data_IF_828425535348
#
_entry.id   IF_828425535348
#
_cell.length_a   1.000
_cell.length_b   1.000
_cell.length_c   1.000
_cell.angle_alpha   90.00
_cell.angle_beta   90.00
_cell.angle_gamma   90.00
#
_symmetry.space_group_name_H-M   'P 1'
#
loop_
_entity.id
_entity.type
_entity.pdbx_description
1 polymer ?
#
# COMPACT_ATOMS: atom_id res chain seq x y z
N UNK A 1 12.45 -0.99 -13.92
CA UNK A 1 12.18 -0.38 -12.86
C UNK A 1 11.19 -1.52 -12.07
N UNK A 2 11.93 -1.07 -10.16
CA UNK A 2 10.53 -1.41 -9.33
C UNK A 2 10.32 -0.32 -8.53
N UNK A 3 9.10 -0.35 -8.09
CA UNK A 3 8.99 0.31 -7.32
C UNK A 3 8.01 -0.65 -5.78
N UNK A 4 8.53 -0.02 -4.47
CA UNK A 4 8.20 -0.87 -3.01
C UNK A 4 7.46 0.23 -2.29
N UNK A 5 6.65 -0.10 -1.90
CA UNK A 5 5.64 0.32 -1.10
C UNK A 5 5.53 -0.26 0.02
N UNK A 6 5.66 0.52 1.51
CA UNK A 6 5.35 -0.02 2.60
C UNK A 6 4.28 0.77 3.29
N UNK A 7 2.88 0.58 3.53
CA UNK A 7 1.97 1.50 3.89
C UNK A 7 0.73 1.18 4.78
N UNK A 8 0.24 2.00 5.58
CA UNK A 8 -0.92 1.18 6.82
C UNK A 8 -2.09 1.60 6.41
N UNK A 9 -2.38 2.06 5.42
CA UNK A 9 -3.41 2.82 4.69
C UNK A 9 -3.36 3.28 3.46
N UNK A 10 -4.59 2.50 2.53
CA UNK A 10 -4.62 3.40 0.97
C UNK A 10 -6.07 3.60 1.19
N UNK A 11 -6.47 5.04 0.55
CA UNK A 11 -7.36 5.58 0.02
C UNK A 11 -7.51 6.38 -0.80
N UNK A 12 -6.12 6.40 -1.48
CA UNK A 12 -6.14 7.04 -2.73
C UNK A 12 -5.35 6.23 -3.60
N UNK A 13 -5.99 5.74 -4.70
CA UNK A 13 -5.72 4.96 -5.09
C UNK A 13 -5.42 5.62 -6.96
N UNK A 14 -6.12 6.64 -7.06
CA UNK A 14 -5.76 7.16 -8.19
C UNK A 14 -4.63 8.05 -8.99
N UNK A 15 -3.97 8.60 -7.54
CA UNK A 15 -2.32 8.65 -7.83
C UNK A 15 -1.41 8.02 -8.53
N UNK A 16 -1.55 6.42 -7.88
CA UNK A 16 -0.99 5.34 -7.42
C UNK A 16 -1.33 4.61 -8.84
N UNK A 17 -2.56 4.68 -9.23
CA UNK A 17 -2.83 4.10 -10.67
C UNK A 17 -2.66 4.40 -11.66
N UNK A 18 -2.89 6.00 -11.61
CA UNK A 18 -1.72 6.73 -12.69
C UNK A 18 -0.51 6.64 -13.32
N UNK A 19 0.40 6.07 -12.20
CA UNK A 19 1.48 5.94 -11.96
C UNK A 19 1.96 4.60 -13.03
N UNK A 20 0.81 3.40 -11.88
CA UNK A 20 1.09 2.06 -12.66
C UNK A 20 0.50 2.37 -13.97
N UNK A 21 -0.80 2.64 -14.51
CA UNK A 21 -1.15 2.65 -16.07
C UNK A 21 0.18 3.30 -16.73
N UNK A 22 0.34 4.23 -16.31
CA UNK A 22 1.34 5.32 -17.02
C UNK A 22 2.58 4.62 -17.78
N UNK A 23 3.44 3.72 -16.62
CA UNK A 23 4.71 2.97 -16.42
C UNK A 23 4.40 1.51 -16.77
N UNK A 24 3.83 1.40 -18.18
CA UNK A 24 3.97 0.13 -18.34
C UNK A 24 5.50 -0.80 -18.22
N UNK A 25 5.37 -2.01 -17.51
CA UNK A 25 6.52 -2.92 -17.02
C UNK A 25 7.39 -2.82 -15.75
N UNK A 26 6.77 -1.60 -14.66
CA UNK A 26 6.95 -1.36 -13.30
C UNK A 26 6.72 -2.79 -12.40
N UNK A 27 7.36 -3.57 -12.02
CA UNK A 27 6.96 -4.19 -11.01
C UNK A 27 6.67 -3.34 -9.28
N UNK A 28 5.39 -3.08 -9.21
CA UNK A 28 5.25 -2.67 -7.91
C UNK A 28 4.80 -3.61 -6.89
N UNK A 29 5.15 -3.66 -5.56
CA UNK A 29 5.06 -4.48 -5.12
C UNK A 29 4.54 -3.75 -3.45
N UNK A 30 3.22 -3.86 -3.20
CA UNK A 30 2.66 -3.13 -2.05
C UNK A 30 2.47 -4.01 -0.78
N UNK A 31 3.02 -3.64 0.57
CA UNK A 31 2.76 -4.23 1.63
C UNK A 31 1.92 -3.47 2.48
N UNK A 32 0.71 -4.05 3.09
CA UNK A 32 -0.10 -3.47 3.94
C UNK A 32 -0.28 -4.99 5.22
N UNK A 33 -0.36 -3.79 6.72
CA UNK A 33 -0.88 -4.66 7.36
C UNK A 33 -2.25 -5.52 7.34
N UNK A 34 -2.02 -6.65 7.93
CA UNK A 34 -2.83 -7.31 9.03
C UNK A 34 -3.95 -7.12 10.23
N UNK A 35 -3.19 -6.65 10.84
CA UNK A 35 -3.85 -6.11 12.10
C UNK A 35 -4.29 -4.53 11.79
N UNK A 36 -5.81 -4.13 11.18
CA UNK A 36 -5.97 -2.93 11.45
C UNK A 36 -5.90 -2.49 12.68
N UNK A 37 -5.41 -0.64 12.53
CA UNK A 37 -5.87 0.15 13.61
C UNK A 37 -7.59 0.27 13.63
N UNK A 38 -7.96 0.60 12.84
CA UNK A 38 -9.34 0.52 12.69
C UNK A 38 -10.16 -0.25 11.60
N UNK A 39 -11.34 -1.26 11.87
CA UNK A 39 -11.71 -1.99 10.95
C UNK A 39 -12.12 -1.13 9.51
N UNK A 40 -12.58 -0.20 9.71
CA UNK A 40 -13.13 0.56 8.15
C UNK A 40 -11.97 0.91 7.36
N UNK A 41 -11.25 1.20 8.02
CA UNK A 41 -9.62 1.50 7.31
C UNK A 41 -9.22 0.29 6.63
N UNK A 42 -8.97 -0.71 7.31
CA UNK A 42 -8.57 -2.42 6.78
C UNK A 42 -9.43 -2.73 5.22
N UNK A 43 -11.00 -2.13 5.60
CA UNK A 43 -11.89 -2.78 4.72
C UNK A 43 -11.90 -1.83 3.21
N UNK A 44 -11.51 -0.72 3.20
CA UNK A 44 -11.08 0.61 2.72
C UNK A 44 -9.67 -0.22 1.88
N UNK A 45 -8.84 -0.37 2.61
CA UNK A 45 -7.57 -0.91 2.53
C UNK A 45 -7.85 -1.95 1.11
N UNK A 46 -8.21 -2.77 1.43
CA UNK A 46 -8.46 -4.15 0.75
C UNK A 46 -9.67 -3.66 -0.38
N UNK A 47 -10.26 -2.95 -0.10
CA UNK A 47 -10.95 -2.61 -1.90
C UNK A 47 -10.07 -1.83 -2.91
N UNK A 48 -9.40 -1.45 -2.03
CA UNK A 48 -7.76 -0.29 -3.14
C UNK A 48 -7.38 -1.35 -3.86
N UNK A 49 -6.89 -2.29 -2.61
CA UNK A 49 -5.48 -3.12 -2.58
C UNK A 49 -5.88 -4.09 -4.25
N UNK A 50 -7.48 -4.75 -4.01
CA UNK A 50 -8.19 -5.47 -5.40
C UNK A 50 -8.14 -4.57 -6.10
N UNK A 51 -8.14 -3.03 -6.88
CA UNK A 51 -8.24 -2.49 -8.07
C UNK A 51 -6.77 -2.85 -8.35
N UNK A 52 -5.46 -2.43 -6.94
CA UNK A 52 -4.06 -2.88 -7.64
C UNK A 52 -4.10 -3.92 -8.14
N UNK A 53 -4.39 -5.43 -7.79
CA UNK A 53 -4.17 -6.57 -8.39
C UNK A 53 -4.85 -6.45 -9.58
N UNK A 54 -5.62 -5.66 -10.30
CA UNK A 54 -6.38 -5.62 -11.49
C UNK A 54 -5.32 -5.35 -12.24
N UNK A 55 -4.03 -4.10 -11.58
CA UNK A 55 -3.26 -3.22 -12.75
C UNK A 55 -2.35 -4.26 -12.54
N UNK A 56 -2.09 -5.23 -12.12
CA UNK A 56 -0.67 -6.44 -11.84
C UNK A 56 0.19 -6.18 -10.98
N UNK A 57 -0.50 -5.29 -10.17
CA UNK A 57 0.62 -4.72 -8.26
C UNK A 57 0.26 -6.23 -8.06
N UNK A 58 1.71 -6.79 -7.22
CA UNK A 58 1.56 -7.60 -5.96
C UNK A 58 1.28 -6.85 -4.64
N UNK A 59 0.78 -7.57 -4.07
CA UNK A 59 -0.26 -7.29 -2.51
C UNK A 59 0.43 -8.31 -1.62
N UNK A 60 1.20 -7.75 -0.31
CA UNK A 60 1.30 -8.64 0.61
C UNK A 60 0.47 -8.34 1.76
N UNK A 61 -0.08 -9.06 2.40
CA UNK A 61 -0.22 -8.68 4.05
C UNK A 61 0.66 -9.28 4.84
N UNK A 62 1.19 -8.13 5.67
CA UNK A 62 2.07 -8.67 6.82
C UNK A 62 1.86 -8.98 7.94
N UNK A 63 2.05 -10.59 8.15
CA UNK A 63 0.87 -10.71 9.55
C UNK A 63 2.45 -11.40 10.54
N UNK A 64 3.39 -10.97 10.45
CA UNK A 64 4.70 -10.94 11.77
C UNK A 64 4.01 -9.85 12.37
N UNK A 65 3.33 -9.07 13.07
CA UNK A 65 2.99 -7.68 13.99
C UNK A 65 2.21 -7.19 13.60
N UNK A 66 2.62 -5.88 14.21
CA UNK A 66 1.96 -4.32 13.75
C UNK A 66 3.24 -3.57 12.80
N UNK A 67 2.00 -3.66 11.46
CA UNK A 67 2.82 -2.80 10.48
C UNK A 67 2.21 -1.32 10.82
N UNK A 68 3.54 -0.27 10.60
CA UNK A 68 2.95 1.15 11.10
C UNK A 68 4.00 2.31 9.61
N UNK A 69 4.77 1.64 8.94
CA UNK A 69 5.49 2.00 7.89
C UNK A 69 4.91 2.56 7.11
N UNK A 70 5.58 3.93 6.65
CA UNK A 70 4.66 4.56 5.71
C UNK A 70 5.87 5.30 4.77
N UNK A 71 6.11 4.37 3.23
CA UNK A 71 7.27 4.73 2.84
C UNK A 71 7.12 4.06 1.22
N UNK A 72 8.01 4.24 0.46
CA UNK A 72 7.81 4.17 -1.02
C UNK A 72 9.76 4.22 -1.14
N UNK A 73 10.21 3.45 -2.37
CA UNK A 73 11.66 3.14 -2.46
C UNK A 73 11.13 2.70 -3.88
N UNK A 74 11.88 3.36 -4.49
CA UNK A 74 12.09 3.48 -6.08
C UNK A 74 13.47 3.20 -6.77
N UNK A 75 13.76 1.62 -7.32
CA UNK A 75 15.12 1.19 -8.20
C UNK A 75 16.38 1.40 -7.26
N UNK A 76 16.33 1.62 -5.68
CA UNK A 76 17.11 1.69 -5.42
C UNK A 76 17.82 2.96 -5.10
N UNK A 77 17.01 3.99 -5.74
CA UNK A 77 18.04 4.95 -5.96
C UNK A 77 17.54 6.59 -5.09
N UNK A 78 15.76 5.83 -5.32
CA UNK A 78 14.78 7.32 -3.88
C UNK A 78 14.11 6.39 -3.56
N UNK A 79 13.71 7.02 -1.72
CA UNK A 79 12.86 6.72 -1.04
C UNK A 79 12.08 7.78 -0.79
N UNK A 80 11.25 7.43 -0.17
CA UNK A 80 10.02 8.47 0.31
C UNK A 80 9.52 7.82 1.67
N UNK A 81 10.02 8.47 2.91
CA UNK A 81 9.11 8.01 4.05
C UNK A 81 9.17 8.90 4.87
N UNK A 82 7.90 8.85 6.04
CA UNK A 82 7.68 9.77 6.57
C UNK A 82 6.32 9.27 7.54
N UNK A 83 5.04 10.37 7.46
CA UNK A 83 4.65 10.13 8.41
C UNK A 83 2.87 9.96 7.40
N UNK A 84 2.91 10.34 6.19
CA UNK A 84 1.87 10.21 5.65
C UNK A 84 1.55 9.13 5.11
N UNK A 85 0.49 8.40 5.31
CA UNK A 85 -0.15 7.49 4.59
C UNK A 85 -0.53 7.76 3.22
N UNK A 86 -1.20 6.55 2.45
CA UNK A 86 -1.86 6.92 0.94
C UNK A 86 -2.90 7.24 0.57
N UNK A 87 -3.47 8.53 1.79
CA UNK A 87 -5.14 8.13 1.72
C UNK A 87 -5.35 10.14 1.70
N UNK A 88 -6.30 10.39 1.52
CA UNK A 88 -6.94 11.45 1.12
C UNK A 88 -6.54 12.30 2.37
N UNK A 89 -6.96 12.08 3.39
CA UNK A 89 -6.54 13.03 4.77
C UNK A 89 -5.28 13.09 5.07
N UNK A 90 -3.97 12.02 4.56
CA UNK A 90 -3.02 12.52 4.80
C UNK A 90 -1.99 13.39 3.79
N UNK A 91 -2.76 13.58 2.66
CA UNK A 91 -2.33 14.40 1.03
C UNK A 91 -3.11 16.11 1.19
N UNK A 92 -4.13 15.93 2.12
CA UNK A 92 -5.28 16.73 1.97
C UNK A 92 -5.66 17.62 3.31
N UNK A 93 -5.48 17.39 4.03
CA UNK A 93 -5.89 17.29 5.32
C UNK A 93 -5.18 17.43 7.04
N UNK A 94 -4.15 16.34 7.03
CA UNK A 94 -2.98 16.44 7.72
C UNK A 94 -1.70 17.37 7.51
N UNK A 95 -1.25 17.33 8.64
CA UNK A 95 0.23 18.04 8.49
C UNK A 95 0.93 16.88 8.82
N UNK A 96 1.40 16.51 8.03
CA UNK A 96 2.36 15.48 7.15
C UNK A 96 4.04 15.54 7.22
N UNK A 97 4.94 14.84 7.62
CA UNK A 97 6.13 15.28 7.09
C UNK A 97 7.10 14.04 6.87
N UNK A 98 7.25 14.04 5.52
CA UNK A 98 8.13 12.95 4.82
C UNK A 98 9.54 13.76 4.04
N UNK A 99 10.06 12.57 4.46
CA UNK A 99 11.95 12.82 3.68
C UNK A 99 11.75 12.47 1.95
N UNK A 100 11.90 13.08 1.55
CA UNK A 100 12.52 12.74 0.08
C UNK A 100 14.28 12.34 0.41
N UNK A 101 14.26 11.13 -0.12
CA UNK A 101 16.19 10.61 0.14
C UNK A 101 16.59 10.26 -1.61
N UNK A 102 17.14 10.94 -1.92
CA UNK A 102 18.44 10.78 -3.15
C UNK A 102 19.45 9.78 -3.39
N UNK A 103 19.67 8.86 -2.17
CA UNK A 103 20.97 8.08 -1.91
C UNK A 103 20.62 6.66 -2.35
N UNK A 104 21.24 6.02 -2.92
CA UNK A 104 21.55 4.52 -3.51
C UNK A 104 21.73 4.10 -2.26
N UNK A 105 22.23 4.01 -1.41
CA UNK A 105 22.55 3.36 -0.30
C UNK A 105 21.57 3.48 0.86
N UNK A 106 20.96 4.33 1.25
CA UNK A 106 19.77 4.27 1.87
C UNK A 106 19.11 4.02 1.31
N UNK A 107 18.56 3.70 0.32
CA UNK A 107 17.30 3.28 -0.54
C UNK A 107 17.59 2.21 -0.74
N UNK A 108 18.30 1.40 -0.86
CA UNK A 108 18.70 0.66 -0.94
C UNK A 108 18.76 -0.50 0.36
N UNK A 109 19.08 0.20 1.39
CA UNK A 109 18.67 -0.49 2.91
C UNK A 109 17.37 -0.35 3.12
N UNK A 110 16.37 0.30 2.64
CA UNK A 110 15.32 0.36 2.98
C UNK A 110 14.64 -0.87 1.87
N UNK A 111 14.94 -0.82 0.65
CA UNK A 111 13.79 -1.41 -0.07
C UNK A 111 15.09 -3.13 0.12
N UNK A 112 16.33 -3.56 0.87
CA UNK A 112 16.52 -4.64 1.51
C UNK A 112 15.51 -4.95 2.81
N UNK A 113 14.98 -4.09 3.33
CA UNK A 113 14.14 -4.47 5.20
C UNK A 113 12.72 -4.74 4.65
N UNK A 114 12.06 -4.04 3.08
CA UNK A 114 11.18 -4.54 2.40
C UNK A 114 11.29 -5.92 1.83
N UNK A 115 12.19 -6.10 1.49
CA UNK A 115 12.66 -7.94 1.50
C UNK A 115 12.63 -8.76 2.76
N UNK A 116 13.48 -7.98 3.52
CA UNK A 116 13.46 -8.95 4.52
C UNK A 116 12.31 -9.68 5.22
N UNK A 117 11.00 -8.36 5.27
CA UNK A 117 9.92 -8.97 6.12
C UNK A 117 8.85 -9.44 4.84
N UNK A 118 9.33 -9.45 3.42
CA UNK A 118 8.45 -10.30 2.41
C UNK A 118 8.10 -12.21 2.86
N UNK A 119 9.13 -12.61 3.79
CA UNK A 119 8.70 -14.24 4.00
C UNK A 119 7.95 -14.28 5.43
N UNK A 120 7.62 -12.94 5.63
CA UNK A 120 6.27 -12.97 6.93
C UNK A 120 5.31 -12.71 6.28
N UNK A 121 5.09 -11.88 5.09
CA UNK A 121 3.88 -11.92 4.45
C UNK A 121 3.24 -13.01 3.65
N UNK A 122 2.36 -12.64 3.95
CA UNK A 122 1.28 -13.77 2.49
C UNK A 122 0.86 -13.10 1.38
N UNK A 123 1.27 -13.14 0.40
CA UNK A 123 0.82 -12.48 -1.01
C UNK A 123 -0.75 -12.64 -1.40
N UNK A 124 -1.56 -11.87 -1.13
CA UNK A 124 -3.02 -11.54 -1.95
C UNK A 124 -3.18 -11.92 -3.11
N UNK A 125 -3.67 -13.46 -3.33
CA UNK A 125 -3.75 -13.75 -5.36
C UNK A 125 -4.91 -12.84 -5.98
N UNK A 126 -5.10 -12.17 -6.85
CA UNK A 126 -6.45 -12.32 -7.46
C UNK A 126 -7.59 -13.16 -7.39
N UNK A 127 -7.54 -14.17 -7.68
CA UNK A 127 -8.32 -15.21 -7.67
C UNK A 127 -9.11 -15.96 -6.05
N UNK A 128 -8.42 -15.69 -4.75
CA UNK A 128 -8.56 -15.53 -3.69
C UNK A 128 -9.29 -14.01 -3.84
N UNK A 129 -8.81 -12.76 -3.86
CA UNK A 129 -9.77 -11.45 -3.96
C UNK A 129 -11.02 -12.01 -4.53
N UNK A 130 -11.12 -12.53 -5.81
CA UNK A 130 -12.37 -12.25 -6.50
C UNK A 130 -13.50 -13.68 -5.93
N UNK A 131 -13.09 -14.42 -5.10
CA UNK A 131 -14.01 -15.86 -4.29
C UNK A 131 -14.49 -15.21 -2.89
N UNK A 132 -13.95 -13.94 -2.65
CA UNK A 132 -14.57 -13.64 -0.98
C UNK A 132 -15.88 -13.10 -0.87
N UNK A 133 -16.31 -13.24 -0.13
CA UNK A 133 -17.64 -13.55 -0.11
C UNK A 133 -18.61 -12.29 -0.57
N UNK A 134 -19.87 -12.49 -0.01
CA UNK A 134 -20.74 -10.99 -0.65
C UNK A 134 -20.41 -10.41 0.24
N UNK A 135 -20.91 -11.01 2.19
CA UNK A 135 -20.85 -9.67 2.79
C UNK A 135 -19.31 -9.18 3.47
N UNK A 136 -18.31 -9.67 2.55
CA UNK A 136 -16.65 -9.19 2.23
C UNK A 136 -17.11 -7.60 1.61
N UNK A 137 -17.37 -8.25 1.09
CA UNK A 137 -17.69 -7.01 -0.39
C UNK A 137 -18.05 -5.85 -0.31
N UNK A 138 -19.56 -6.17 0.35
CA UNK A 138 -20.27 -4.75 0.72
C UNK A 138 -19.84 -4.41 2.17
N UNK A 139 -18.91 -4.79 2.70
CA UNK A 139 -18.08 -3.97 3.84
C UNK A 139 -17.24 -3.03 3.27
N UNK A 140 -16.44 -3.57 2.59
CA UNK A 140 -15.34 -3.13 1.99
C UNK A 140 -16.02 -2.04 0.83
N UNK A 141 -17.35 -2.10 0.25
CA UNK A 141 -17.62 -0.69 -0.46
C UNK A 141 -18.47 0.24 0.50
N UNK A 142 -19.06 -0.49 1.53
CA UNK A 142 -19.22 0.35 2.39
C UNK A 142 -18.39 1.35 2.64
N UNK A 143 -17.02 1.15 3.19
CA UNK A 143 -15.82 1.51 3.91
C UNK A 143 -15.24 2.58 2.86
N UNK A 144 -15.21 2.17 1.51
CA UNK A 144 -14.63 2.60 0.29
C UNK A 144 -15.34 4.27 0.54
N UNK A 145 -17.16 3.88 0.56
CA UNK A 145 -17.74 5.59 0.65
C UNK A 145 -17.06 6.09 1.65
N UNK A 146 -16.92 5.67 3.35
CA UNK A 146 -16.91 6.53 3.85
C UNK A 146 -15.22 6.97 3.76
N UNK A 147 -14.07 6.64 3.05
CA UNK A 147 -13.13 6.59 3.64
C UNK A 147 -12.36 8.28 3.29
N UNK A 148 -13.19 9.20 2.63
CA UNK A 148 -12.48 10.32 2.64
C UNK A 148 -12.88 10.68 4.01
N UNK A 149 -13.79 10.34 4.96
CA UNK A 149 -13.95 10.57 6.42
C UNK A 149 -12.99 9.90 7.72
N UNK A 150 -12.08 8.91 6.73
CA UNK A 150 -10.74 7.97 7.39
C UNK A 150 -10.15 8.50 7.52
#
# INVERSE_FOLDING_TARGET
>A
PAAWASVTSIFTVEGIFRLIHTVSGVDVRLMIPCKPDHPFVYWATLSFAGELLDYGARVYIYENGFLHSKGVTIDQRAACYGTANMDIRSFELNFEVNAIIYDEGTAGELEKAFMDDLPHCRELKKEEYMNRSLGLRVREQCSRLLSPLL
#
